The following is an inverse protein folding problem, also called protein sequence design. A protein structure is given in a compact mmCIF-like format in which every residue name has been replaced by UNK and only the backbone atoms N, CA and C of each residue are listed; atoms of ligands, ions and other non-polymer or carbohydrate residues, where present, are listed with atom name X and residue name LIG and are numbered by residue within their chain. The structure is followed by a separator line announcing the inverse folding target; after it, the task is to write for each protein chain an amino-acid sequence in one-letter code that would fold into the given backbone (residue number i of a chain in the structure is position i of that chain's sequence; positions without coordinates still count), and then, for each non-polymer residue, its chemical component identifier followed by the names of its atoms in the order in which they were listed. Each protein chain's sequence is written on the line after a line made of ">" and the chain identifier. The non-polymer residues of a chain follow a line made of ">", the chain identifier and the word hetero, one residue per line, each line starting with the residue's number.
data_IF_628759419429
#
_entry.id   IF_628759419429
#
_cell.length_a   1.000
_cell.length_b   1.000
_cell.length_c   1.000
_cell.angle_alpha   90.00
_cell.angle_beta   90.00
_cell.angle_gamma   90.00
#
_symmetry.space_group_name_H-M   'P 1'
#
loop_
_entity.id
_entity.type
_entity.pdbx_description
1 polymer ?
#
# COMPACT_ATOMS: atom_id res chain seq x y z
N UNK A 1 1.13 -3.16 12.26
CA UNK A 1 0.85 -3.30 10.46
C UNK A 1 1.48 -4.44 9.92
N UNK A 2 0.90 -4.94 9.18
CA UNK A 2 1.09 -6.21 8.56
C UNK A 2 2.75 -5.37 7.35
N UNK A 3 3.68 -5.48 7.11
CA UNK A 3 3.88 -4.96 6.33
C UNK A 3 4.56 -5.31 4.53
N UNK A 4 3.31 -6.34 4.41
CA UNK A 4 3.30 -7.00 3.53
C UNK A 4 1.53 -6.89 2.78
N UNK A 5 1.52 -6.72 1.75
CA UNK A 5 0.25 -6.10 1.62
C UNK A 5 -0.50 -7.31 0.24
N UNK A 6 -1.56 -7.99 0.42
CA UNK A 6 -1.77 -9.30 -0.60
C UNK A 6 -2.35 -8.47 -1.62
N UNK A 7 -2.29 -8.58 -2.48
CA UNK A 7 -1.97 -7.92 -4.27
C UNK A 7 -3.01 -8.55 -4.67
N UNK A 8 -3.94 -9.43 -3.97
CA UNK A 8 -5.14 -10.26 -4.42
C UNK A 8 -6.33 -9.55 -4.11
N UNK A 9 -6.31 -9.25 -2.80
CA UNK A 9 -6.98 -8.25 -1.88
C UNK A 9 -6.54 -6.89 -2.12
N UNK A 10 -5.76 -6.45 -2.43
CA UNK A 10 -5.52 -5.23 -2.30
C UNK A 10 -6.49 -4.36 -4.02
N UNK A 11 -7.80 -3.67 -3.25
CA UNK A 11 -8.39 -2.94 -4.05
C UNK A 11 -7.78 -1.37 -4.30
N UNK A 12 -6.91 -1.14 -3.38
CA UNK A 12 -5.95 0.09 -4.37
C UNK A 12 -6.66 1.29 -3.76
N UNK A 13 -7.47 0.88 -2.26
CA UNK A 13 -8.43 2.36 -1.84
C UNK A 13 -7.01 3.48 -0.93
N UNK A 14 -5.52 2.88 -0.80
CA UNK A 14 -4.27 4.28 -0.47
C UNK A 14 -4.64 3.96 1.19
N UNK A 15 -5.84 3.64 2.02
CA UNK A 15 -5.82 3.56 3.44
C UNK A 15 -4.62 3.47 3.80
N UNK A 16 -3.81 2.36 3.76
CA UNK A 16 -2.58 1.80 4.64
C UNK A 16 -1.45 2.87 4.15
N UNK A 17 -1.32 3.51 3.38
CA UNK A 17 -0.57 5.01 2.69
C UNK A 17 -0.65 5.97 4.22
N UNK A 18 -1.59 6.20 4.21
CA UNK A 18 -2.40 7.60 4.89
C UNK A 18 -2.20 7.16 6.47
N UNK A 19 -2.17 5.65 7.04
CA UNK A 19 -2.12 5.30 8.10
C UNK A 19 -0.74 5.10 8.75
N UNK A 20 0.35 5.01 7.51
CA UNK A 20 1.42 4.57 7.71
C UNK A 20 2.71 5.49 8.58
N UNK A 21 2.52 5.48 10.03
CA UNK A 21 3.32 6.18 10.91
C UNK A 21 4.85 6.49 9.97
N UNK A 22 5.70 5.72 9.40
CA UNK A 22 7.05 5.05 8.80
C UNK A 22 7.22 5.91 7.65
N UNK A 23 5.96 5.89 7.01
CA UNK A 23 5.82 6.93 5.70
C UNK A 23 6.54 6.12 4.40
N UNK A 24 6.76 4.75 4.44
CA UNK A 24 7.03 3.87 3.69
C UNK A 24 6.24 2.77 2.56
N UNK A 25 5.06 3.18 3.31
CA UNK A 25 4.31 2.76 2.04
C UNK A 25 3.39 3.94 1.13
N UNK A 26 3.55 2.92 -0.35
CA UNK A 26 3.32 3.85 -1.53
C UNK A 26 2.14 3.44 -2.30
N UNK A 27 1.62 4.13 -3.44
CA UNK A 27 0.36 3.56 -4.33
C UNK A 27 1.14 3.50 -5.64
N UNK A 28 1.76 2.22 -6.61
CA UNK A 28 1.98 2.48 -7.62
C UNK A 28 0.89 2.59 -8.66
N UNK A 29 1.05 3.83 -9.36
CA UNK A 29 -0.02 4.38 -10.55
C UNK A 29 0.01 3.44 -11.89
N UNK A 30 0.74 2.73 -11.94
CA UNK A 30 1.13 1.80 -13.06
C UNK A 30 0.02 0.32 -12.69
N UNK A 31 -0.05 -0.26 -11.59
CA UNK A 31 -0.75 -1.54 -10.84
C UNK A 31 -1.76 -0.97 -9.98
N UNK A 32 -1.89 0.61 -9.66
CA UNK A 32 -2.90 1.42 -8.98
C UNK A 32 -3.25 0.46 -7.34
N UNK A 33 -1.66 -0.19 -6.73
CA UNK A 33 -1.77 -0.90 -5.61
C UNK A 33 -0.63 -0.32 -4.56
N UNK A 34 -1.02 -1.00 -3.19
CA UNK A 34 0.19 -0.32 -2.08
C UNK A 34 1.24 -1.21 -2.46
N UNK A 35 2.70 -0.72 -2.38
CA UNK A 35 3.79 -1.39 -2.32
C UNK A 35 5.07 -0.44 -1.46
N UNK A 36 5.71 -1.42 -0.64
CA UNK A 36 6.29 -1.24 0.33
C UNK A 36 8.21 -0.33 -0.31
N UNK A 37 8.39 0.65 -0.19
CA UNK A 37 9.91 1.20 -0.64
C UNK A 37 11.30 0.40 -0.17
#
# INVERSE_FOLDING_TARGET
>A
MPTFVYMTRCDGCGHCVDICPSDIMHIDETIRRAVNI
#
